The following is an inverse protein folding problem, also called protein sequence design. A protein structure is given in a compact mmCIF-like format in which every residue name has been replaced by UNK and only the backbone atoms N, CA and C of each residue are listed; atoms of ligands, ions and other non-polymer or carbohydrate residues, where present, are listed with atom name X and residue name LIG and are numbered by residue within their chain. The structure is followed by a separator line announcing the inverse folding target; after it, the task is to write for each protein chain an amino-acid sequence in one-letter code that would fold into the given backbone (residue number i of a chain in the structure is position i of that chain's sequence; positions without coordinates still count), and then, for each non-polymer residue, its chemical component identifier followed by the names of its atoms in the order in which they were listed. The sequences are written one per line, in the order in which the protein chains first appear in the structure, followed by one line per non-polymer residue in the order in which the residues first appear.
data_IF_416902191778
#
_entry.id   IF_416902191778
#
_cell.length_a   1.000
_cell.length_b   1.000
_cell.length_c   1.000
_cell.angle_alpha   90.00
_cell.angle_beta   90.00
_cell.angle_gamma   90.00
#
_symmetry.space_group_name_H-M   'P 1'
#
loop_
_entity.id
_entity.type
_entity.pdbx_description
1 polymer ?
#
# COMPACT_ATOMS: atom_id res chain seq x y z
N UNK A 1 5.63 -27.58 15.57
CA UNK A 1 5.30 -27.97 15.06
C UNK A 1 5.40 -26.94 13.94
N UNK A 2 6.07 -27.24 12.65
CA UNK A 2 6.02 -26.27 11.48
C UNK A 2 5.12 -26.25 10.61
N UNK A 3 4.08 -24.62 10.58
CA UNK A 3 3.29 -24.45 9.80
C UNK A 3 3.94 -24.33 8.62
N UNK A 4 3.18 -25.57 7.47
CA UNK A 4 3.68 -25.17 6.33
C UNK A 4 2.85 -24.05 5.70
N UNK A 5 3.22 -22.68 5.43
CA UNK A 5 2.56 -21.75 5.11
C UNK A 5 2.40 -21.46 3.41
N UNK A 6 1.07 -21.95 2.47
CA UNK A 6 0.81 -21.82 1.57
C UNK A 6 0.72 -20.32 0.91
N UNK A 7 1.66 -19.94 0.24
CA UNK A 7 1.83 -18.49 -0.06
C UNK A 7 1.38 -18.39 -1.78
N UNK A 8 0.29 -17.27 -1.89
CA UNK A 8 -0.14 -17.36 -3.37
C UNK A 8 0.35 -15.77 -3.58
N UNK A 9 0.86 -15.36 -4.17
CA UNK A 9 1.90 -14.47 -4.98
C UNK A 9 1.18 -13.31 -5.70
N UNK A 10 1.02 -12.64 -6.06
CA UNK A 10 0.39 -12.04 -7.43
C UNK A 10 1.17 -10.93 -7.65
N UNK A 11 1.91 -11.28 -9.17
CA UNK A 11 2.45 -10.00 -10.00
C UNK A 11 2.72 -10.51 -11.78
N UNK A 12 2.05 -9.78 -12.50
CA UNK A 12 2.51 -10.20 -14.12
C UNK A 12 3.74 -10.22 -14.59
N UNK A 13 5.02 -9.06 -13.88
CA UNK A 13 6.25 -8.87 -13.77
C UNK A 13 7.02 -9.75 -12.34
N UNK A 14 6.46 -9.68 -11.40
CA UNK A 14 7.14 -10.29 -10.34
C UNK A 14 7.62 -11.91 -10.31
N UNK A 15 6.58 -12.37 -10.67
CA UNK A 15 6.45 -14.12 -10.78
C UNK A 15 7.29 -14.46 -10.74
N UNK A 16 8.66 -14.69 -11.99
CA UNK A 16 9.59 -15.16 -12.10
C UNK A 16 10.66 -14.88 -11.02
N UNK A 17 10.95 -13.83 -10.10
CA UNK A 17 11.73 -13.37 -9.44
C UNK A 17 11.21 -14.20 -7.73
N UNK A 18 9.72 -13.88 -7.91
CA UNK A 18 8.97 -14.21 -6.56
C UNK A 18 9.35 -15.86 -6.63
N UNK A 19 9.38 -16.80 -7.40
CA UNK A 19 9.45 -18.00 -7.76
C UNK A 19 10.99 -18.45 -7.55
N UNK A 20 12.13 -17.52 -8.03
CA UNK A 20 13.13 -17.63 -7.71
C UNK A 20 13.82 -17.29 -5.97
N UNK A 21 13.24 -16.14 -5.32
CA UNK A 21 13.31 -15.98 -4.34
C UNK A 21 12.77 -17.02 -3.06
N UNK A 22 11.38 -17.60 -3.65
CA UNK A 22 11.18 -18.50 -2.65
C UNK A 22 11.82 -19.49 -2.94
N UNK A 23 12.37 -20.17 -3.82
CA UNK A 23 13.11 -21.23 -3.84
C UNK A 23 13.77 -22.03 -2.68
N UNK A 24 14.40 -20.72 -1.67
CA UNK A 24 15.33 -20.53 -0.91
C UNK A 24 14.41 -21.11 0.40
N UNK A 25 13.21 -20.85 0.31
CA UNK A 25 12.22 -20.60 1.45
C UNK A 25 11.76 -21.84 2.05
N UNK A 26 11.75 -21.82 3.47
CA UNK A 26 10.47 -22.95 3.87
C UNK A 26 9.06 -22.76 3.54
N UNK A 27 8.65 -23.11 2.37
CA UNK A 27 7.52 -23.48 2.36
C UNK A 27 6.63 -23.82 1.26
N UNK A 28 5.49 -23.60 0.51
CA UNK A 28 4.96 -23.49 -0.63
C UNK A 28 4.63 -22.37 -1.92
N UNK A 29 5.03 -22.22 -2.41
CA UNK A 29 4.46 -20.83 -2.93
C UNK A 29 3.95 -21.22 -4.49
N UNK A 30 2.55 -20.92 -4.45
CA UNK A 30 1.69 -21.49 -5.83
C UNK A 30 1.26 -19.53 -5.99
N UNK A 31 1.48 -19.02 -7.68
CA UNK A 31 1.40 -18.01 -8.52
C UNK A 31 -0.14 -18.07 -9.16
N UNK A 32 -0.70 -17.09 -8.86
CA UNK A 32 -2.14 -16.91 -9.67
C UNK A 32 -1.77 -15.42 -10.46
N UNK A 33 -2.03 -15.47 -11.60
CA UNK A 33 -2.28 -14.22 -12.00
C UNK A 33 -4.03 -13.40 -11.56
N UNK A 34 -3.84 -12.00 -11.03
CA UNK A 34 -4.74 -11.38 -10.83
C UNK A 34 -4.65 -9.85 -10.52
N UNK A 35 -6.17 -9.22 -11.77
CA UNK A 35 -6.03 -7.77 -12.13
C UNK A 35 -6.71 -7.64 -11.14
N UNK A 36 -6.32 -7.00 -10.14
CA UNK A 36 -7.48 -6.09 -8.87
C UNK A 36 -8.39 -5.51 -9.20
N UNK A 37 -8.37 -4.70 -10.44
CA UNK A 37 -9.19 -4.11 -11.21
C UNK A 37 -10.42 -4.40 -12.10
N UNK A 38 -10.36 -5.40 -12.29
CA UNK A 38 -11.68 -6.57 -13.42
C UNK A 38 -11.80 -7.54 -12.31
N UNK A 39 -12.74 -7.56 -12.31
CA UNK A 39 -13.69 -8.24 -11.70
C UNK A 39 -13.56 -9.69 -11.73
N UNK A 40 -13.78 -10.35 -13.00
CA UNK A 40 -13.80 -11.88 -13.79
C UNK A 40 -12.20 -12.10 -13.68
N UNK A 41 -11.30 -11.33 -13.46
CA UNK A 41 -9.82 -11.89 -12.84
C UNK A 41 -9.99 -12.43 -11.57
N UNK A 42 -10.79 -11.07 -10.46
CA UNK A 42 -10.52 -11.44 -9.04
C UNK A 42 -11.72 -12.99 -9.28
N UNK A 43 -12.20 -13.22 -9.78
CA UNK A 43 -13.36 -14.46 -9.61
C UNK A 43 -12.67 -15.96 -10.31
N UNK A 44 -11.88 -15.69 -10.81
CA UNK A 44 -11.03 -16.61 -11.44
C UNK A 44 -10.24 -17.22 -10.78
N UNK A 45 -9.46 -16.11 -9.53
CA UNK A 45 -8.30 -16.27 -8.82
C UNK A 45 -9.23 -16.72 -7.00
N UNK A 46 -10.12 -16.56 -7.20
CA UNK A 46 -11.37 -16.94 -6.10
C UNK A 46 -11.28 -19.05 -6.18
N UNK A 47 -12.22 -18.89 -7.79
CA UNK A 47 -11.74 -20.20 -8.09
C UNK A 47 -11.31 -20.93 -8.04
N UNK A 48 -9.71 -20.94 -8.63
CA UNK A 48 -8.26 -21.27 -8.45
C UNK A 48 -8.38 -21.56 -7.01
N UNK A 49 -8.18 -20.35 -5.86
CA UNK A 49 -7.93 -20.78 -4.44
C UNK A 49 -8.94 -21.80 -3.99
N UNK A 50 -10.18 -21.81 -4.05
CA UNK A 50 -10.92 -22.76 -3.90
C UNK A 50 -10.06 -24.39 -4.21
N UNK A 51 -9.74 -24.41 -5.28
CA UNK A 51 -9.11 -25.74 -5.80
C UNK A 51 -7.94 -26.32 -5.33
N UNK A 52 -7.42 -25.30 -4.85
CA UNK A 52 -6.14 -25.59 -4.05
C UNK A 52 -5.87 -25.60 -2.38
N UNK A 53 -6.76 -24.80 -2.01
CA UNK A 53 -6.76 -24.77 -0.41
C UNK A 53 -8.19 -25.26 0.04
N UNK A 54 -8.06 -25.94 0.94
CA UNK A 54 -9.55 -26.36 1.96
C UNK A 54 -9.64 -25.40 2.46
N UNK A 55 -8.92 -24.38 2.90
CA UNK A 55 -9.01 -23.00 3.96
C UNK A 55 -7.95 -21.88 4.16
N UNK A 56 -8.62 -20.63 3.75
CA UNK A 56 -7.75 -19.52 3.50
C UNK A 56 -7.45 -18.82 4.90
N UNK A 57 -6.73 -18.88 5.37
CA UNK A 57 -6.66 -18.22 6.80
C UNK A 57 -5.79 -16.77 7.01
N UNK A 58 -5.17 -16.31 6.06
CA UNK A 58 -5.08 -14.55 5.77
C UNK A 58 -5.38 -14.22 4.21
N UNK A 59 -5.84 -13.24 3.73
CA UNK A 59 -6.04 -12.40 2.79
C UNK A 59 -4.75 -10.67 3.26
N UNK A 60 -3.89 -11.09 1.97
CA UNK A 60 -3.39 -9.66 2.20
C UNK A 60 -2.94 -9.27 1.17
N UNK A 61 -3.62 -7.80 1.07
CA UNK A 61 -4.21 -6.87 0.35
C UNK A 61 -3.24 -5.37 0.19
N UNK A 62 -2.08 -6.03 -0.06
CA UNK A 62 -0.38 -5.46 -0.85
C UNK A 62 -0.08 -4.45 -1.92
N UNK A 63 -1.49 -4.91 -2.87
CA UNK A 63 -1.52 -4.25 -4.45
C UNK A 63 -1.51 -2.66 -3.85
N UNK A 64 -0.66 -1.84 -5.07
CA UNK A 64 -0.56 -0.51 -5.19
C UNK A 64 -0.57 0.01 -6.21
N UNK A 65 -0.79 0.88 -6.41
CA UNK A 65 0.19 1.67 -7.38
C UNK A 65 0.20 3.56 -7.14
N UNK A 66 1.18 4.17 -8.07
CA UNK A 66 1.23 5.36 -7.88
C UNK A 66 1.28 6.21 -8.87
N UNK A 67 -0.02 6.96 -9.43
CA UNK A 67 0.30 7.17 -10.67
C UNK A 67 1.57 8.46 -10.68
N UNK A 68 1.33 9.43 -9.85
CA UNK A 68 2.33 10.19 -9.97
C UNK A 68 2.66 11.12 -9.06
N UNK A 69 3.83 11.32 -8.36
CA UNK A 69 3.84 12.23 -7.49
C UNK A 69 4.62 13.57 -7.85
N UNK A 70 3.76 14.67 -7.74
CA UNK A 70 4.22 15.85 -8.50
C UNK A 70 3.25 17.19 -8.25
N UNK A 71 3.58 18.34 -8.36
CA UNK A 71 2.48 19.05 -8.36
C UNK A 71 1.11 18.98 -9.03
N UNK A 72 -0.06 19.40 -8.53
CA UNK A 72 -1.11 19.00 -8.94
C UNK A 72 -1.04 18.97 -11.03
N UNK A 73 -0.91 20.56 -11.58
CA UNK A 73 -0.79 20.62 -12.92
C UNK A 73 -0.14 19.13 -13.41
N UNK A 74 0.74 18.39 -13.07
CA UNK A 74 1.18 17.17 -13.76
C UNK A 74 0.25 16.35 -13.66
N UNK A 75 -0.62 16.00 -13.04
CA UNK A 75 -1.49 15.02 -12.47
C UNK A 75 -2.97 15.36 -13.61
N UNK A 76 -2.91 14.61 -14.31
CA UNK A 76 -4.69 13.91 -15.44
C UNK A 76 -5.99 13.29 -14.35
N UNK A 77 -6.91 13.51 -14.62
CA UNK A 77 -8.03 13.14 -13.77
C UNK A 77 -8.26 11.91 -14.17
N UNK A 78 -7.69 11.12 -15.22
CA UNK A 78 -7.20 10.23 -15.72
C UNK A 78 -6.38 9.52 -14.52
N UNK A 79 -5.53 9.72 -13.81
CA UNK A 79 -4.31 9.29 -12.96
C UNK A 79 -5.11 9.11 -11.51
N UNK A 80 -5.67 10.04 -11.38
CA UNK A 80 -6.54 10.22 -9.88
C UNK A 80 -7.78 8.98 -9.88
N UNK A 81 -8.12 8.52 -11.04
CA UNK A 81 -8.95 7.66 -10.54
C UNK A 81 -8.55 6.14 -11.26
N UNK A 82 -7.08 5.94 -12.04
CA UNK A 82 -6.42 5.02 -11.84
C UNK A 82 -6.15 4.62 -10.88
N UNK A 83 -5.93 5.27 -9.56
CA UNK A 83 -5.26 5.34 -8.22
C UNK A 83 -6.21 4.79 -7.74
N UNK A 84 -7.94 5.77 -7.54
CA UNK A 84 -8.39 5.29 -7.33
C UNK A 84 -9.39 3.76 -7.34
N UNK A 85 -9.27 3.58 -8.23
CA UNK A 85 -9.26 1.89 -9.42
C UNK A 85 -8.86 0.75 -8.33
N UNK A 86 -7.00 1.25 -8.63
CA UNK A 86 -6.16 0.21 -8.11
C UNK A 86 -6.42 0.23 -6.49
N UNK A 87 -5.74 1.32 -6.02
CA UNK A 87 -5.61 1.51 -4.57
C UNK A 87 -7.07 1.44 -3.33
N UNK A 88 -8.34 1.71 -3.64
CA UNK A 88 -9.39 1.38 -3.36
C UNK A 88 -10.26 0.42 -3.38
N UNK A 89 -10.78 0.47 -4.79
CA UNK A 89 -11.58 -0.34 -5.62
C UNK A 89 -11.43 -1.74 -5.51
N UNK A 90 -10.53 -1.62 -6.34
CA UNK A 90 -9.78 -3.07 -6.10
C UNK A 90 -9.55 -4.13 -4.90
N UNK A 91 -9.13 -3.28 -3.91
CA UNK A 91 -8.82 -4.30 -2.60
C UNK A 91 -10.68 -4.41 -1.83
N UNK A 92 -11.22 -3.51 -2.15
CA UNK A 92 -12.67 -3.93 -1.95
C UNK A 92 -13.01 -4.85 -2.87
N UNK A 93 -12.95 -4.52 -3.51
CA UNK A 93 -13.28 -5.90 -4.55
C UNK A 93 -12.68 -7.62 -4.06
N UNK A 94 -11.76 -7.29 -3.82
CA UNK A 94 -11.17 -8.89 -3.68
C UNK A 94 -11.74 -9.17 -2.42
N UNK A 95 -11.79 -8.10 -0.96
CA UNK A 95 -12.07 -8.75 0.17
C UNK A 95 -13.56 -9.19 -0.10
N UNK A 96 -14.38 -8.42 -0.83
CA UNK A 96 -15.90 -8.81 -1.21
C UNK A 96 -15.97 -10.15 -2.15
N UNK A 97 -14.78 -11.10 -2.89
CA UNK A 97 -15.16 -11.80 -3.24
C UNK A 97 -14.39 -13.10 -2.26
N UNK A 98 -12.99 -12.74 -1.69
CA UNK A 98 -12.92 -13.78 -0.70
C UNK A 98 -13.09 -13.65 0.78
N UNK A 99 -14.30 -13.22 0.95
CA UNK A 99 -14.80 -13.30 1.72
C UNK A 99 -15.38 -14.17 2.53
N UNK A 100 -16.16 -15.18 1.93
CA UNK A 100 -16.96 -16.20 1.83
C UNK A 100 -16.17 -17.74 2.73
N UNK A 101 -14.85 -17.11 2.08
CA UNK A 101 -13.31 -18.55 2.27
C UNK A 101 -12.71 -18.28 3.66
N UNK A 102 -12.79 -17.14 3.91
CA UNK A 102 -12.46 -16.20 5.08
C UNK A 102 -13.04 -16.79 6.27
N UNK A 103 -14.28 -16.27 5.82
CA UNK A 103 -15.80 -16.53 7.23
C UNK A 103 -15.48 -18.04 7.19
N UNK A 104 -15.27 -19.08 5.99
CA UNK A 104 -14.83 -20.63 6.77
C UNK A 104 -13.90 -20.63 7.76
N UNK A 105 -13.13 -20.54 7.48
CA UNK A 105 -11.49 -20.27 8.37
C UNK A 105 -11.69 -19.53 9.48
N UNK A 106 -12.38 -18.49 9.45
CA UNK A 106 -12.09 -17.75 10.66
C UNK A 106 -10.89 -16.87 10.38
N UNK A 107 -10.56 -16.66 9.05
CA UNK A 107 -8.94 -15.87 8.46
C UNK A 107 -9.47 -14.76 8.92
N UNK A 108 -8.13 -13.88 8.28
CA UNK A 108 -7.98 -12.73 8.73
C UNK A 108 -7.73 -11.84 7.49
N UNK A 109 -8.21 -10.44 7.23
CA UNK A 109 -7.44 -9.43 6.23
C UNK A 109 -6.84 -8.51 6.85
N UNK A 110 -5.72 -8.42 5.72
CA UNK A 110 -4.77 -7.80 6.06
C UNK A 110 -4.44 -6.89 4.99
N UNK A 111 -4.62 -5.42 5.49
CA UNK A 111 -4.74 -4.36 4.05
C UNK A 111 -3.55 -3.45 4.48
N UNK A 112 -2.80 -3.54 3.73
CA UNK A 112 -1.57 -2.34 3.80
C UNK A 112 -1.42 -1.12 3.45
N UNK A 113 -1.08 0.11 4.16
CA UNK A 113 -1.21 1.05 3.57
C UNK A 113 0.34 1.78 4.30
N UNK A 114 -0.04 2.96 3.05
CA UNK A 114 1.71 3.86 3.09
C UNK A 114 1.42 4.89 4.54
N UNK A 115 2.09 5.11 5.08
CA UNK A 115 2.51 5.70 6.48
C UNK A 115 1.97 7.43 6.03
N UNK A 116 1.81 8.05 4.71
CA UNK A 116 1.48 9.36 4.21
C UNK A 116 -0.04 9.16 4.38
N UNK A 117 -0.71 8.42 4.12
CA UNK A 117 -2.05 7.89 4.27
C UNK A 117 -2.91 8.89 5.00
N UNK A 118 -1.99 9.20 6.92
CA UNK A 118 -2.19 9.65 7.66
C UNK A 118 -2.33 11.15 7.44
N UNK A 119 -1.65 11.76 6.68
CA UNK A 119 -1.66 13.13 7.04
C UNK A 119 -1.55 13.57 4.87
N UNK A 120 -2.82 14.38 5.32
CA UNK A 120 -2.90 15.45 3.92
C UNK A 120 -1.06 16.63 3.43
N UNK A 121 -0.66 15.73 2.99
CA UNK A 121 0.88 16.48 2.24
C UNK A 121 0.69 17.41 1.04
N UNK A 122 1.10 18.44 1.40
CA UNK A 122 1.26 19.14 -0.32
C UNK A 122 1.91 18.72 -1.58
N UNK A 123 0.88 18.58 -2.47
CA UNK A 123 1.76 18.00 -3.78
C UNK A 123 1.50 16.74 -3.49
N UNK A 124 0.20 16.54 -3.08
CA UNK A 124 0.11 14.88 -2.68
C UNK A 124 -1.37 14.61 -2.63
N UNK A 125 -2.14 15.29 -3.86
CA UNK A 125 -3.62 15.10 -3.72
C UNK A 125 -3.92 14.21 -3.87
N UNK A 126 -2.99 13.70 -5.41
CA UNK A 126 -3.33 11.91 -5.48
C UNK A 126 -2.98 10.81 -4.52
N UNK A 127 -1.82 11.77 -3.50
CA UNK A 127 -1.51 10.26 -2.83
C UNK A 127 -1.93 10.40 -1.78
N UNK A 128 -3.20 11.16 -1.19
CA UNK A 128 -3.95 10.99 -0.28
C UNK A 128 -5.01 9.72 -0.50
N UNK A 129 -4.90 8.93 -1.36
CA UNK A 129 -6.06 8.00 -1.53
C UNK A 129 -5.97 6.57 -1.35
N UNK A 130 -4.62 6.69 -0.85
CA UNK A 130 -3.87 5.44 0.05
C UNK A 130 -2.18 5.14 -0.49
N UNK A 131 -1.53 5.39 0.55
CA UNK A 131 -0.13 5.40 -0.17
C UNK A 131 0.40 3.95 -0.24
N UNK A 132 0.74 4.08 -1.49
CA UNK A 132 2.21 3.22 -1.96
C UNK A 132 2.48 1.82 -1.68
N UNK A 133 2.43 1.01 -3.22
CA UNK A 133 3.61 0.14 -3.41
C UNK A 133 4.38 0.95 -4.76
N UNK A 134 5.58 1.00 -4.34
CA UNK A 134 7.02 1.47 -5.13
C UNK A 134 7.33 1.10 -6.67
N UNK A 135 7.39 1.36 -7.38
CA UNK A 135 7.64 1.04 -8.71
C UNK A 135 8.13 2.90 -9.58
N UNK A 136 9.36 3.14 -9.92
CA UNK A 136 10.45 3.99 -10.26
C UNK A 136 9.06 5.26 -11.17
N UNK A 137 9.44 6.77 -11.44
CA UNK A 137 10.05 7.27 -12.41
C UNK A 137 10.95 8.78 -11.55
N UNK A 138 12.46 9.03 -11.55
CA UNK A 138 13.06 9.91 -11.63
C UNK A 138 12.84 11.26 -10.72
N UNK A 139 11.88 11.35 -9.63
CA UNK A 139 11.66 13.02 -9.03
C UNK A 139 11.21 12.32 -7.87
N UNK A 140 11.29 11.11 -7.44
CA UNK A 140 10.47 10.98 -5.95
C UNK A 140 12.25 11.01 -5.47
N UNK A 141 12.10 11.86 -4.62
CA UNK A 141 13.46 12.19 -3.67
C UNK A 141 14.65 10.96 -3.52
N UNK A 142 15.82 11.48 -4.06
CA UNK A 142 16.84 10.57 -2.95
C UNK A 142 17.18 10.64 -1.11
N UNK A 143 16.41 11.11 -1.23
CA UNK A 143 16.12 12.12 0.11
C UNK A 143 15.20 10.70 0.91
N UNK A 144 13.84 10.44 0.68
CA UNK A 144 13.40 9.56 0.96
C UNK A 144 13.64 8.27 0.82
N UNK A 145 13.92 7.45 0.10
CA UNK A 145 15.00 6.41 -0.71
C UNK A 145 16.20 6.13 0.54
N UNK A 146 16.59 7.35 0.52
CA UNK A 146 17.94 7.32 2.12
C UNK A 146 17.24 7.37 3.32
N UNK A 147 16.11 7.92 3.62
CA UNK A 147 15.47 7.76 5.05
C UNK A 147 14.44 6.11 5.10
N UNK A 148 14.27 6.16 3.76
CA UNK A 148 13.32 4.40 4.03
C UNK A 148 14.16 3.32 4.90
N UNK A 149 13.81 2.49 5.77
CA UNK A 149 14.50 1.46 6.59
C UNK A 149 14.77 0.30 5.40
N UNK A 150 16.04 -0.10 5.00
CA UNK A 150 16.30 -1.17 3.68
C UNK A 150 16.06 -2.72 4.78
N UNK A 151 15.31 -2.68 6.13
CA UNK A 151 15.31 -4.40 7.03
C UNK A 151 13.89 -4.07 6.60
N UNK A 152 13.56 -5.27 5.67
CA UNK A 152 11.89 -5.99 5.40
C UNK A 152 11.54 -6.80 6.76
N UNK A 153 12.48 -7.33 7.62
CA UNK A 153 11.95 -7.95 8.69
C UNK A 153 11.06 -8.00 9.37
N UNK A 154 11.37 -5.78 9.71
CA UNK A 154 9.95 -5.46 10.65
C UNK A 154 8.56 -5.52 10.06
N UNK A 155 8.73 -5.70 8.82
CA UNK A 155 7.17 -5.74 8.29
C UNK A 155 7.09 -7.02 7.96
N UNK A 156 7.73 -8.01 7.87
CA UNK A 156 7.64 -9.28 8.13
C UNK A 156 6.64 -9.68 9.30
N UNK A 157 7.87 -9.24 10.26
CA UNK A 157 7.33 -9.65 11.71
C UNK A 157 5.86 -8.88 12.32
N UNK A 158 5.83 -7.69 11.37
CA UNK A 158 4.23 -7.34 11.88
C UNK A 158 3.30 -8.55 11.19
N UNK A 159 3.50 -8.58 9.96
CA UNK A 159 2.95 -9.77 9.64
C UNK A 159 2.65 -11.00 9.69
N UNK A 160 3.72 -11.48 9.97
CA UNK A 160 3.80 -12.86 11.18
C UNK A 160 3.00 -12.85 12.33
N UNK A 161 2.73 -11.32 13.35
CA UNK A 161 2.58 -10.91 14.23
C UNK A 161 0.79 -10.78 14.32
N UNK A 162 0.30 -10.01 12.75
CA UNK A 162 -0.98 -9.87 12.60
C UNK A 162 -1.93 -11.45 12.45
N UNK A 163 -0.68 -12.41 11.38
CA UNK A 163 -1.63 -13.68 11.52
C UNK A 163 -1.94 -14.26 12.61
N UNK A 164 -0.67 -14.13 13.66
CA UNK A 164 -0.56 -15.24 14.48
C UNK A 164 -0.96 -15.01 15.85
N UNK A 165 -1.10 -13.71 16.05
CA UNK A 165 -1.57 -13.10 17.15
C UNK A 165 -3.03 -13.88 17.45
N UNK A 166 -3.33 -13.92 18.84
CA UNK A 166 -4.70 -14.08 19.81
C UNK A 166 -5.57 -12.90 19.64
N UNK A 167 -4.82 -11.85 20.06
CA UNK A 167 -5.69 -10.53 20.13
C UNK A 167 -4.74 -9.87 18.97
N UNK A 168 -5.12 -9.74 17.58
CA UNK A 168 -4.23 -8.75 17.08
C UNK A 168 -5.31 -7.38 17.11
N UNK A 169 -4.07 -5.89 16.39
CA UNK A 169 -4.23 -4.96 16.34
C UNK A 169 -5.01 -4.96 15.09
N UNK A 170 -5.53 -3.28 15.33
CA UNK A 170 -6.80 -3.27 14.25
C UNK A 170 -5.41 -2.47 13.53
N UNK A 171 -4.61 -1.48 13.58
CA UNK A 171 -2.78 -1.02 13.51
C UNK A 171 -1.64 -1.69 13.83
N UNK A 172 -1.33 -2.34 12.92
CA UNK A 172 0.16 -2.35 12.81
C UNK A 172 1.35 -0.94 12.34
N UNK A 173 2.30 -0.57 12.63
CA UNK A 173 2.78 0.32 12.32
C UNK A 173 4.57 -0.21 12.11
N UNK A 174 5.22 -0.13 11.15
CA UNK A 174 6.36 -1.10 10.43
C UNK A 174 7.37 -0.01 10.51
N UNK A 175 8.43 0.69 10.72
CA UNK A 175 9.33 1.18 10.39
C UNK A 175 9.17 2.75 11.19
N UNK A 176 10.47 3.40 11.16
CA UNK A 176 10.37 4.79 11.82
C UNK A 176 9.74 5.79 11.71
N UNK A 177 8.93 6.08 10.34
CA UNK A 177 8.73 6.93 9.35
C UNK A 177 7.08 6.21 9.41
N UNK A 178 6.34 5.46 9.66
CA UNK A 178 5.08 5.09 10.21
C UNK A 178 5.29 5.49 11.93
N UNK A 179 5.75 5.59 12.59
CA UNK A 179 5.79 6.36 13.82
C UNK A 179 5.80 7.43 13.95
N UNK A 180 6.40 8.30 13.20
CA UNK A 180 6.60 10.07 12.86
C UNK A 180 5.63 10.25 12.56
N UNK A 181 5.00 9.51 11.67
CA UNK A 181 3.49 9.81 10.84
C UNK A 181 2.79 10.23 11.45
N UNK A 182 2.82 8.66 12.57
CA UNK A 182 1.45 8.67 13.75
C UNK A 182 1.66 9.68 15.20
N UNK A 183 2.48 10.36 15.08
CA UNK A 183 3.09 11.39 16.33
C UNK A 183 2.20 12.56 15.54
N UNK A 184 2.95 12.55 14.46
CA UNK A 184 2.63 13.80 13.64
C UNK A 184 1.14 14.06 13.63
N UNK A 185 0.52 13.34 13.61
CA UNK A 185 -0.89 13.25 13.19
C UNK A 185 -2.19 13.17 14.55
N UNK A 186 -1.30 13.16 15.80
CA UNK A 186 -1.53 13.43 16.75
C UNK A 186 -1.40 14.68 17.41
N UNK A 187 -0.34 15.52 16.43
CA UNK A 187 -1.05 16.97 16.96
C UNK A 187 -2.04 17.62 16.50
N UNK A 188 -2.24 19.00 17.36
CA UNK A 188 -2.88 20.48 16.82
C UNK A 188 -2.65 20.80 15.21
N UNK A 189 -3.13 20.78 14.46
CA UNK A 189 -3.04 20.45 12.78
C UNK A 189 -2.64 22.05 12.06
N UNK A 190 -2.45 22.82 13.33
CA UNK A 190 -1.24 24.02 13.27
C UNK A 190 0.52 24.08 13.19
N UNK A 191 0.44 22.59 14.41
CA UNK A 191 1.79 22.39 14.41
C UNK A 191 1.92 21.61 13.52
N UNK A 192 1.10 20.39 13.22
CA UNK A 192 2.07 19.73 12.08
C UNK A 192 2.13 20.14 10.39
N UNK A 193 1.10 20.90 10.38
CA UNK A 193 1.17 21.74 8.91
C UNK A 193 2.71 22.87 9.34
N UNK A 194 2.70 23.37 10.28
CA UNK A 194 4.17 24.12 10.70
C UNK A 194 5.37 23.20 10.70
N UNK A 195 5.51 22.00 10.46
CA UNK A 195 6.32 21.04 10.55
C UNK A 195 6.65 20.51 9.32
N UNK A 196 5.11 20.42 8.79
CA UNK A 196 5.50 19.61 7.42
C UNK A 196 5.87 20.81 6.14
N UNK A 197 5.63 22.06 6.84
CA UNK A 197 5.70 23.12 5.88
C UNK A 197 7.24 23.42 5.81
N UNK A 198 7.73 22.99 6.89
CA UNK A 198 9.29 23.49 7.20
C UNK A 198 10.55 22.50 6.84
N UNK A 199 9.30 21.09 6.54
CA UNK A 199 10.54 20.03 6.31
C UNK A 199 10.40 19.76 4.97
N UNK A 200 9.13 20.00 3.74
CA UNK A 200 9.03 20.43 2.71
C UNK A 200 9.74 21.88 2.28
N UNK A 201 10.06 22.31 2.72
CA UNK A 201 10.30 23.78 1.99
C UNK A 201 9.57 24.36 1.14
N UNK A 202 8.10 24.25 1.98
CA UNK A 202 7.02 24.99 0.94
C UNK A 202 6.72 26.13 1.66
N UNK A 203 5.98 26.96 1.09
CA UNK A 203 5.32 28.32 1.25
C UNK A 203 3.77 28.23 0.93
N UNK A 204 3.07 28.31 1.37
CA UNK A 204 1.41 28.19 0.85
C UNK A 204 1.42 29.39 0.34
N UNK A 205 1.33 29.76 -1.00
CA UNK A 205 0.78 30.77 -1.40
C UNK A 205 -0.44 30.43 -2.65
N UNK A 206 -1.70 31.26 -1.94
CA UNK A 206 -2.81 31.05 -2.53
C UNK A 206 -2.93 30.81 -4.49
N UNK A 207 -2.93 29.55 -4.67
CA UNK A 207 -2.96 29.26 -6.03
C UNK A 207 -3.24 30.92 -7.45
N UNK A 208 -4.01 31.82 -6.57
CA UNK A 208 -4.72 33.04 -7.06
C UNK A 208 -3.66 33.77 -7.18
N UNK A 209 -2.86 34.50 -6.44
CA UNK A 209 -1.90 35.17 -6.35
C UNK A 209 -1.09 35.56 -7.57
N UNK A 210 -0.13 33.99 -7.93
CA UNK A 210 0.59 33.93 -8.75
C UNK A 210 0.38 34.71 -10.36
N UNK A 211 -0.92 35.24 -10.85
CA UNK A 211 -0.95 36.12 -12.02
C UNK A 211 -0.28 37.25 -12.30
N UNK A 212 0.02 37.97 -11.20
CA UNK A 212 0.94 39.37 -11.59
C UNK A 212 1.86 39.39 -11.17
N UNK A 213 2.55 38.67 -11.81
CA UNK A 213 4.72 38.67 -11.56
C UNK A 213 5.04 38.31 -13.00
N UNK A 214 4.63 38.00 -14.10
CA UNK A 214 5.36 38.36 -15.54
C UNK A 214 4.87 39.63 -16.56
N UNK A 215 4.41 41.05 -15.74
CA UNK A 215 4.31 41.99 -16.59
C UNK A 215 4.55 43.32 -15.76
N UNK A 216 6.03 43.55 -15.34
CA UNK A 216 6.78 44.61 -15.48
C UNK A 216 8.23 44.23 -15.51
#
# INVERSE_FOLDING_TARGET
MYLSWEIYGVSWEGEHSLKNEAGEACGSLRTVHLDITNQESVEKAVVFTEMQLSELWALVNNAGFLALYGPDDWCSIEDYEHSLKVNTLGHIRVIHAFRHLLERSKGRIITVTGAASRLATTGAAAYSIRSTSIRHHMLYNRTWHKGSSPCLDRVVACYDHAITARYPRYHYRCGCDAHFFAVLSCLPTAFADSIILTLCKTSVIPAVVTKDKKQQ
#
